data_IF_692125149033
#
_entry.id   IF_692125149033
#
_cell.length_a   1.000
_cell.length_b   1.000
_cell.length_c   1.000
_cell.angle_alpha   90.00
_cell.angle_beta   90.00
_cell.angle_gamma   90.00
#
_symmetry.space_group_name_H-M   'P 1'
#
loop_
_entity.id
_entity.type
_entity.pdbx_description
1 polymer ?
#
# COMPACT_ATOMS: atom_id res chain seq x y z
N UNK A 1 -22.79 13.30 -6.37
CA UNK A 1 -23.34 12.04 -5.48
C UNK A 1 -22.77 11.40 -4.71
N UNK A 2 -23.41 11.55 -3.21
CA UNK A 2 -22.88 10.87 -1.96
C UNK A 2 -22.71 9.48 -2.32
N UNK A 3 -22.01 8.83 -1.62
CA UNK A 3 -22.30 7.01 -1.72
C UNK A 3 -23.45 6.52 -0.96
N UNK A 4 -24.26 6.14 -1.34
CA UNK A 4 -25.06 5.36 -0.32
C UNK A 4 -24.85 3.81 -0.52
N UNK A 5 -25.40 3.41 0.42
CA UNK A 5 -25.76 2.40 1.14
C UNK A 5 -24.32 1.22 1.69
N UNK A 6 -23.22 2.06 2.03
CA UNK A 6 -22.07 1.65 2.67
C UNK A 6 -22.46 0.66 3.88
N UNK A 7 -21.74 -0.82 3.38
CA UNK A 7 -22.02 -1.26 4.76
C UNK A 7 -20.41 -1.80 5.33
N UNK A 8 -19.87 -1.47 6.28
CA UNK A 8 -18.38 -1.63 7.20
C UNK A 8 -18.82 -3.38 7.84
N UNK A 9 -17.34 -3.88 7.24
CA UNK A 9 -17.32 -5.41 7.81
C UNK A 9 -16.04 -5.00 8.70
N UNK A 10 -16.35 -4.88 9.94
CA UNK A 10 -15.32 -4.94 11.16
C UNK A 10 -14.86 -5.91 11.73
N UNK A 11 -13.30 -6.41 11.55
CA UNK A 11 -12.81 -7.71 12.36
C UNK A 11 -11.97 -6.89 13.96
N UNK A 12 -12.48 -7.08 14.62
CA UNK A 12 -12.28 -6.26 16.15
C UNK A 12 -11.86 -7.11 17.33
N UNK A 13 -11.24 -7.01 18.38
CA UNK A 13 -10.68 -7.55 19.74
C UNK A 13 -11.82 -7.02 20.13
N UNK A 14 -12.33 -5.94 20.14
CA UNK A 14 -13.21 -4.86 20.76
C UNK A 14 -14.19 -4.17 20.25
N UNK A 15 -15.45 -5.62 19.77
CA UNK A 15 -16.34 -4.81 19.14
C UNK A 15 -17.29 -4.38 19.82
N UNK A 16 -17.38 -3.81 21.37
CA UNK A 16 -18.54 -3.01 22.23
C UNK A 16 -18.45 -1.66 21.36
N UNK A 17 -16.58 -1.17 21.58
CA UNK A 17 -16.37 0.31 21.19
C UNK A 17 -16.46 0.72 19.65
N UNK A 18 -16.37 -0.33 18.96
CA UNK A 18 -16.49 -0.20 17.43
C UNK A 18 -17.89 -0.03 17.11
N UNK A 19 -18.79 -0.75 17.81
CA UNK A 19 -20.61 -0.92 17.71
C UNK A 19 -20.81 0.73 18.21
N UNK A 20 -19.98 1.26 19.11
CA UNK A 20 -20.28 2.72 19.64
C UNK A 20 -19.74 3.69 18.94
N UNK A 21 -18.52 3.38 18.01
CA UNK A 21 -18.01 4.44 17.23
C UNK A 21 -18.62 4.00 15.83
N UNK A 22 -19.33 3.24 15.56
CA UNK A 22 -19.89 3.47 14.24
C UNK A 22 -21.39 3.15 14.63
N UNK A 23 -22.22 3.62 15.60
CA UNK A 23 -23.33 3.76 16.02
C UNK A 23 -24.24 4.97 14.81
N UNK A 24 -25.15 4.52 14.14
CA UNK A 24 -25.80 4.97 12.61
C UNK A 24 -25.39 4.61 10.89
N UNK A 25 -24.00 3.66 11.89
CA UNK A 25 -24.03 3.32 10.50
C UNK A 25 -24.40 1.41 10.17
N UNK A 26 -24.64 1.01 9.02
CA UNK A 26 -24.64 -0.14 8.49
C UNK A 26 -23.11 -1.00 8.76
N UNK A 27 -23.10 -1.75 9.71
CA UNK A 27 -21.92 -1.88 10.29
C UNK A 27 -22.04 -3.63 10.72
N UNK A 28 -21.35 -4.76 10.50
CA UNK A 28 -21.00 -6.21 11.01
C UNK A 28 -19.96 -6.04 11.60
N UNK A 29 -20.00 -6.25 12.77
CA UNK A 29 -18.83 -6.01 13.37
C UNK A 29 -18.25 -7.88 13.53
N UNK A 30 -17.38 -8.37 13.45
CA UNK A 30 -16.69 -9.64 13.77
C UNK A 30 -15.48 -9.80 14.90
N UNK A 31 -15.52 -10.81 15.83
CA UNK A 31 -14.04 -11.36 15.96
C UNK A 31 -13.40 -12.02 15.15
N UNK A 32 -11.93 -11.44 15.16
CA UNK A 32 -11.08 -12.04 14.19
C UNK A 32 -10.48 -13.40 14.34
N UNK A 33 -10.66 -14.22 13.66
CA UNK A 33 -9.82 -15.39 13.60
C UNK A 33 -8.58 -15.69 14.44
N UNK A 34 -8.67 -16.46 15.87
CA UNK A 34 -7.50 -16.50 16.24
C UNK A 34 -5.88 -17.20 15.12
N UNK A 35 -5.66 -16.57 14.96
CA UNK A 35 -3.87 -16.85 14.93
C UNK A 35 -2.53 -16.30 14.97
N UNK A 36 -1.55 -17.12 15.51
CA UNK A 36 -0.69 -16.80 15.95
C UNK A 36 0.38 -15.57 15.07
N UNK A 37 0.13 -15.39 13.89
CA UNK A 37 0.57 -14.19 12.88
C UNK A 37 -0.41 -13.29 12.97
N UNK A 38 -0.20 -11.43 12.90
CA UNK A 38 -0.97 -10.24 12.73
C UNK A 38 -1.55 -10.42 11.50
N UNK A 39 -0.73 -10.96 10.55
CA UNK A 39 -0.85 -10.99 8.98
C UNK A 39 -1.76 -11.82 8.79
N UNK A 40 -1.92 -13.02 9.42
CA UNK A 40 -2.80 -14.12 9.06
C UNK A 40 -4.52 -13.94 9.50
N UNK A 41 -4.46 -13.02 10.66
CA UNK A 41 -5.50 -12.32 10.96
C UNK A 41 -6.10 -11.34 10.30
N UNK A 42 -5.21 -10.90 9.58
CA UNK A 42 -5.54 -9.37 8.35
C UNK A 42 -6.12 -10.44 7.21
N UNK A 43 -5.67 -11.02 6.59
CA UNK A 43 -5.73 -11.67 5.40
C UNK A 43 -7.03 -12.99 5.46
N UNK A 44 -7.49 -13.31 6.81
CA UNK A 44 -8.31 -13.58 6.92
C UNK A 44 -9.58 -13.07 6.82
N UNK A 45 -9.26 -12.03 7.22
CA UNK A 45 -10.67 -10.46 7.79
C UNK A 45 -10.75 -10.44 6.03
N UNK A 46 -9.74 -10.02 5.52
CA UNK A 46 -9.72 -9.26 3.53
C UNK A 46 -10.12 -10.64 3.24
N UNK A 47 -10.14 -11.46 3.19
CA UNK A 47 -10.91 -13.56 2.36
C UNK A 47 -12.58 -12.97 3.02
N UNK A 48 -13.04 -12.93 3.99
CA UNK A 48 -13.92 -12.51 4.65
C UNK A 48 -14.82 -11.95 4.41
N UNK A 49 -14.12 -10.54 3.70
CA UNK A 49 -15.03 -9.07 3.54
C UNK A 49 -14.60 -10.00 1.43
N UNK A 50 -14.37 -10.10 1.18
CA UNK A 50 -14.28 -10.58 -0.42
C UNK A 50 -15.85 -11.72 -0.19
N UNK A 51 -16.04 -12.42 0.48
CA UNK A 51 -17.08 -13.77 0.27
C UNK A 51 -18.06 -13.00 0.71
N UNK A 52 -17.79 -11.91 1.31
CA UNK A 52 -19.42 -11.07 1.98
C UNK A 52 -20.19 -10.60 0.82
N UNK A 53 -19.27 -10.40 0.29
CA UNK A 53 -19.21 -9.54 -1.09
C UNK A 53 -19.93 -10.00 -2.34
N UNK A 54 -21.12 -9.04 -2.81
CA UNK A 54 -21.66 -9.78 -4.25
C UNK A 54 -20.87 -9.73 -5.42
N UNK A 55 -20.78 -10.49 -6.60
CA UNK A 55 -20.34 -10.10 -8.08
C UNK A 55 -20.49 -8.69 -7.85
N UNK A 56 -19.46 -7.99 -8.74
CA UNK A 56 -19.98 -6.38 -9.04
C UNK A 56 -19.98 -5.14 -7.61
N UNK A 57 -20.09 -5.87 -6.79
CA UNK A 57 -19.70 -4.58 -5.60
C UNK A 57 -18.36 -4.55 -5.11
N UNK A 58 -18.49 -3.20 -4.82
CA UNK A 58 -16.93 -2.43 -4.41
C UNK A 58 -16.65 -2.82 -3.11
N UNK A 59 -15.28 -2.99 -3.13
CA UNK A 59 -14.90 -3.45 -1.45
C UNK A 59 -13.95 -2.71 -1.32
N UNK A 60 -13.66 -1.96 -0.21
CA UNK A 60 -12.45 -1.10 0.12
C UNK A 60 -11.93 -1.71 1.56
N UNK A 61 -10.41 -1.96 1.23
CA UNK A 61 -9.66 -2.39 2.57
C UNK A 61 -9.10 -0.95 2.90
N UNK A 62 -9.41 -1.31 4.37
CA UNK A 62 -8.70 0.40 5.49
C UNK A 62 -8.11 -0.86 6.60
N UNK A 63 -7.00 -0.77 7.12
CA UNK A 63 -6.46 -1.85 8.01
C UNK A 63 -6.82 -0.30 9.11
N UNK A 64 -6.49 -0.84 10.20
CA UNK A 64 -6.94 0.10 11.24
C UNK A 64 -5.56 1.45 11.69
N UNK A 65 -4.68 1.22 11.12
CA UNK A 65 -3.57 1.96 11.04
C UNK A 65 -3.63 2.55 9.63
N UNK A 66 -4.63 2.94 8.95
CA UNK A 66 -4.35 3.66 8.17
C UNK A 66 -5.84 4.82 7.86
N UNK A 67 -4.73 6.03 7.68
CA UNK A 67 -5.28 7.39 7.07
C UNK A 67 -5.56 8.02 5.67
N UNK A 68 -7.45 7.97 5.40
CA UNK A 68 -7.09 8.19 3.79
C UNK A 68 -7.54 10.04 4.07
N UNK A 69 -7.15 10.62 2.69
CA UNK A 69 -8.01 11.98 2.79
C UNK A 69 -8.65 11.73 2.16
N UNK A 70 -9.44 12.74 2.22
CA UNK A 70 -11.15 13.68 2.14
C UNK A 70 -11.51 12.90 0.26
N UNK A 71 -11.08 12.81 -0.31
CA UNK A 71 -11.31 12.45 -1.58
C UNK A 71 -10.73 10.71 -1.68
N UNK A 72 -10.56 10.38 -1.08
CA UNK A 72 -10.46 8.48 -1.47
C UNK A 72 -11.40 7.96 -1.98
N UNK A 73 -12.83 8.13 -1.79
CA UNK A 73 -13.63 7.58 -2.02
C UNK A 73 -14.16 8.01 -2.93
N UNK A 74 -14.38 9.29 -3.51
CA UNK A 74 -14.78 9.79 -4.88
C UNK A 74 -13.58 9.69 -5.82
N UNK A 75 -12.78 9.51 -5.75
CA UNK A 75 -11.52 8.99 -6.41
C UNK A 75 -11.84 7.65 -6.80
N UNK A 76 -11.86 7.03 -6.22
CA UNK A 76 -12.13 5.45 -6.62
C UNK A 76 -13.53 5.26 -7.09
N UNK A 77 -14.74 6.25 -7.13
CA UNK A 77 -16.44 6.13 -7.61
C UNK A 77 -15.38 6.16 -9.29
N UNK A 78 -14.53 7.53 -9.15
CA UNK A 78 -14.55 7.68 -10.59
C UNK A 78 -13.84 6.60 -11.87
N UNK A 79 -12.88 6.14 -10.75
CA UNK A 79 -11.86 5.22 -12.04
C UNK A 79 -12.83 3.99 -11.70
N UNK A 80 -13.47 3.17 -11.15
CA UNK A 80 -14.40 2.28 -11.15
C UNK A 80 -15.57 2.82 -12.59
N UNK A 81 -16.08 4.00 -12.23
CA UNK A 81 -16.80 4.37 -13.71
C UNK A 81 -16.10 4.28 -15.11
N UNK A 82 -14.39 4.79 -14.77
CA UNK A 82 -13.47 4.72 -15.83
C UNK A 82 -13.55 2.78 -16.11
N UNK A 83 -13.84 1.78 -15.57
CA UNK A 83 -13.82 0.52 -16.15
C UNK A 83 -12.44 -0.15 -15.55
N UNK A 84 -11.78 0.60 -13.99
CA UNK A 84 -11.07 0.15 -13.40
C UNK A 84 -11.53 -0.75 -12.77
N UNK A 85 -10.79 -2.41 -12.01
CA UNK A 85 -11.36 -3.12 -11.20
C UNK A 85 -10.63 -3.18 -10.03
N UNK A 86 -9.33 -2.54 -9.72
CA UNK A 86 -8.91 -2.21 -8.78
C UNK A 86 -7.93 -0.70 -8.62
N UNK A 87 -7.85 -0.91 -7.70
CA UNK A 87 -7.11 0.88 -7.09
C UNK A 87 -5.71 0.30 -6.15
N UNK A 88 -4.52 0.89 -6.33
CA UNK A 88 -3.78 0.55 -6.06
C UNK A 88 -3.20 1.96 -5.19
N UNK A 89 -2.62 2.11 -3.83
CA UNK A 89 -2.32 3.48 -3.51
C UNK A 89 -0.88 3.11 -2.55
N UNK A 90 0.38 3.67 -2.44
CA UNK A 90 1.46 3.58 -1.73
C UNK A 90 0.99 3.99 -0.23
N UNK A 91 0.98 3.09 0.78
CA UNK A 91 0.88 3.37 1.99
C UNK A 91 2.32 4.16 2.72
N UNK A 92 2.24 5.86 2.79
CA UNK A 92 2.95 5.88 2.99
C UNK A 92 3.54 5.90 4.38
N UNK A 93 4.33 5.37 5.13
CA UNK A 93 4.77 4.89 6.70
C UNK A 93 5.19 5.92 7.23
N UNK A 94 4.37 6.31 8.29
CA UNK A 94 4.30 8.03 9.37
C UNK A 94 4.61 7.19 10.77
N UNK A 95 5.49 8.10 11.38
CA UNK A 95 5.09 7.52 13.21
C UNK A 95 4.08 7.92 13.89
N UNK A 96 3.68 7.51 14.58
CA UNK A 96 2.74 7.99 15.59
C UNK A 96 3.35 8.93 16.39
N UNK A 97 3.13 9.82 16.81
CA UNK A 97 3.66 10.95 17.27
C UNK A 97 2.56 11.46 18.43
N UNK A 98 3.21 12.69 18.98
CA UNK A 98 1.87 13.34 19.53
C UNK A 98 1.03 14.49 18.78
N UNK A 99 1.38 14.62 17.73
CA UNK A 99 0.81 14.99 16.62
C UNK A 99 0.10 14.22 15.49
N UNK A 100 -1.44 14.75 15.67
CA UNK A 100 -1.90 13.89 14.89
C UNK A 100 -2.61 14.41 13.29
N UNK A 101 -2.14 13.34 12.38
CA UNK A 101 -2.77 13.70 10.95
C UNK A 101 -4.11 14.42 10.63
N UNK A 102 -3.69 15.56 10.18
CA UNK A 102 -5.00 16.34 9.80
C UNK A 102 -6.03 15.54 9.01
N UNK A 103 -7.11 15.91 10.36
CA UNK A 103 -8.25 15.25 10.29
C UNK A 103 -9.06 16.01 8.42
N UNK A 104 -9.79 15.10 7.45
CA UNK A 104 -10.02 15.46 6.51
C UNK A 104 -9.22 16.42 5.76
N UNK A 105 -8.43 15.99 5.57
CA UNK A 105 -6.86 16.47 5.29
C UNK A 105 -7.00 16.32 2.98
N UNK A 106 -7.03 17.15 2.28
CA UNK A 106 -6.32 17.22 1.22
C UNK A 106 -5.40 16.18 0.79
N UNK A 107 -5.87 15.06 -0.36
CA UNK A 107 -4.70 14.40 -0.53
C UNK A 107 -2.99 15.03 -0.51
N UNK A 108 -2.44 15.75 -1.31
CA UNK A 108 -1.14 16.33 -1.23
C UNK A 108 -0.75 16.91 0.17
N UNK A 109 -1.65 17.39 0.92
CA UNK A 109 -1.72 18.13 2.23
C UNK A 109 -1.04 16.88 3.22
N UNK A 110 -2.19 15.42 3.38
CA UNK A 110 -1.63 14.68 4.05
C UNK A 110 -0.54 13.92 3.07
N UNK A 111 -0.10 13.30 2.72
CA UNK A 111 1.24 13.10 2.20
C UNK A 111 2.37 14.01 2.33
N UNK A 112 2.27 15.29 2.47
CA UNK A 112 3.59 16.59 2.58
C UNK A 112 3.39 16.11 4.09
N UNK A 113 2.66 16.15 4.98
CA UNK A 113 2.40 15.93 6.49
C UNK A 113 3.50 14.53 7.02
N UNK A 114 2.66 13.64 6.09
CA UNK A 114 3.11 12.13 6.31
C UNK A 114 4.96 12.12 5.71
N UNK A 115 5.03 12.99 5.17
CA UNK A 115 6.56 12.94 4.34
C UNK A 115 7.17 13.72 5.60
N UNK A 116 7.08 14.60 6.23
CA UNK A 116 7.42 15.31 7.14
C UNK A 116 7.72 14.62 8.61
N UNK A 117 6.20 13.80 9.41
CA UNK A 117 6.48 12.48 9.82
C UNK A 117 7.12 11.38 10.17
N UNK A 118 7.89 11.10 8.72
CA UNK A 118 8.02 9.91 7.88
C UNK A 118 8.66 8.97 9.27
N UNK A 119 7.71 7.95 9.25
CA UNK A 119 8.75 6.36 10.12
C UNK A 119 10.08 6.27 9.67
N UNK A 120 10.81 5.94 10.92
CA UNK A 120 12.36 5.71 10.89
C UNK A 120 12.61 4.13 9.38
N UNK A 121 11.27 3.67 9.43
CA UNK A 121 11.52 2.54 7.96
C UNK A 121 11.19 3.23 6.85
N UNK A 122 10.51 4.18 6.64
CA UNK A 122 10.26 5.24 5.11
C UNK A 122 11.82 5.85 5.05
N UNK A 123 12.55 6.13 6.02
CA UNK A 123 13.48 6.52 6.25
C UNK A 123 14.79 5.91 5.56
N UNK A 124 14.65 4.40 5.84
CA UNK A 124 15.31 3.36 5.76
C UNK A 124 15.32 2.88 4.27
N UNK A 125 14.26 3.37 3.28
CA UNK A 125 13.98 3.34 2.24
C UNK A 125 14.26 4.14 1.14
N UNK A 126 14.93 5.94 1.40
CA UNK A 126 15.47 6.65 0.84
C UNK A 126 16.83 6.36 0.14
N UNK A 127 17.07 6.86 -0.99
CA UNK A 127 17.78 6.29 -2.12
C UNK A 127 19.13 6.74 -1.70
N UNK A 128 20.07 6.73 -2.18
CA UNK A 128 21.24 6.74 -1.55
C UNK A 128 21.59 7.39 -0.14
N UNK A 129 21.06 7.03 0.81
CA UNK A 129 20.88 6.76 2.62
C UNK A 129 20.22 5.83 3.40
N UNK A 130 19.14 5.54 2.55
CA UNK A 130 18.48 4.46 3.61
C UNK A 130 18.91 3.48 3.35
N UNK A 131 19.15 2.26 4.29
CA UNK A 131 19.54 0.91 4.94
C UNK A 131 18.81 0.01 4.99
N UNK A 132 17.59 -0.14 3.96
CA UNK A 132 16.95 -1.27 4.29
C UNK A 132 16.71 -2.31 4.06
N UNK A 133 16.91 -3.67 4.86
CA UNK A 133 16.68 -5.02 4.30
C UNK A 133 15.43 -5.88 3.42
N UNK A 134 14.47 -5.31 3.40
CA UNK A 134 13.10 -4.84 2.89
C UNK A 134 12.64 -3.92 1.96
N UNK A 135 13.53 -4.01 0.54
CA UNK A 135 13.33 -2.29 -0.08
C UNK A 135 12.12 -2.27 -0.93
N UNK A 136 10.63 -2.97 -0.07
CA UNK A 136 9.48 -2.90 -0.95
C UNK A 136 8.82 -1.74 -1.25
N UNK A 137 9.52 -0.47 -0.62
CA UNK A 137 9.24 0.82 -1.45
C UNK A 137 10.27 1.41 -1.75
N UNK A 138 10.76 2.35 -2.44
CA UNK A 138 12.11 3.19 -2.78
C UNK A 138 11.61 4.86 -2.66
N UNK A 139 12.12 5.70 -1.85
CA UNK A 139 11.75 7.05 -2.24
C UNK A 139 13.30 7.79 -2.58
N UNK A 140 12.84 8.11 -3.87
CA UNK A 140 14.06 9.47 -3.97
C UNK A 140 13.50 10.49 -4.08
N UNK A 141 14.36 11.28 -2.97
CA UNK A 141 14.01 13.03 -2.24
C UNK A 141 15.14 13.86 -3.26
N UNK A 142 14.57 15.06 -3.53
CA UNK A 142 15.07 16.04 -3.91
C UNK A 142 14.71 17.16 -2.78
N UNK A 143 15.53 18.15 -3.28
CA UNK A 143 15.45 19.72 -2.74
C UNK A 143 13.58 19.79 -2.45
N UNK A 144 12.99 19.24 -3.97
CA UNK A 144 11.83 20.18 -4.56
C UNK A 144 10.86 19.00 -4.35
N UNK A 145 11.34 17.91 -4.43
CA UNK A 145 10.11 16.50 -5.03
C UNK A 145 10.81 15.40 -4.30
N UNK A 146 9.61 14.67 -3.88
CA UNK A 146 9.67 13.05 -3.39
C UNK A 146 9.10 12.36 -4.53
N UNK A 147 9.76 11.48 -4.89
CA UNK A 147 9.30 10.21 -5.60
C UNK A 147 8.95 9.02 -5.42
N UNK A 148 7.96 8.18 -5.29
CA UNK A 148 8.30 6.74 -4.68
C UNK A 148 7.95 5.87 -5.69
N UNK A 149 8.72 4.82 -5.98
CA UNK A 149 8.75 3.22 -6.13
C UNK A 149 8.54 2.30 -5.58
N UNK A 150 7.01 1.90 -5.98
CA UNK A 150 6.55 0.42 -4.69
C UNK A 150 6.66 -0.81 -5.55
N UNK A 151 7.02 -2.07 -5.03
CA UNK A 151 6.78 -3.34 -5.54
C UNK A 151 5.49 -3.50 -4.93
N UNK A 152 5.48 -3.58 -3.80
CA UNK A 152 3.95 -3.89 -3.26
C UNK A 152 3.12 -2.45 -2.79
N UNK A 153 1.99 -2.46 -3.58
CA UNK A 153 1.46 -1.30 -3.76
C UNK A 153 0.07 -1.88 -2.64
N UNK A 154 -0.74 -1.68 -1.89
CA UNK A 154 -1.79 -1.51 -1.21
C UNK A 154 -3.39 -1.72 -2.30
N UNK A 155 -3.82 -2.96 -2.82
CA UNK A 155 -4.76 -2.67 -3.00
C UNK A 155 -5.98 -2.35 -2.48
N UNK A 156 -6.63 -1.23 -2.57
CA UNK A 156 -7.43 -0.69 -1.21
C UNK A 156 -8.52 -0.59 -1.65
N UNK A 157 -8.99 -0.69 -2.87
CA UNK A 157 -10.42 -0.83 -3.50
C UNK A 157 -10.42 -1.80 -5.03
N UNK A 158 -11.23 -2.72 -4.77
CA UNK A 158 -11.72 -3.23 -5.84
C UNK A 158 -12.91 -3.69 -6.59
N UNK A 159 -13.53 -3.91 -7.39
CA UNK A 159 -14.61 -4.64 -7.72
C UNK A 159 -14.72 -6.39 -7.29
N UNK A 160 -15.57 -6.46 -6.71
CA UNK A 160 -15.90 -7.96 -6.03
C UNK A 160 -16.08 -8.93 -7.68
N UNK A 161 -15.45 -10.21 -7.92
CA UNK A 161 -15.54 -10.97 -8.68
C UNK A 161 -14.99 -12.12 -8.22
N UNK A 162 -15.10 -13.53 -8.68
CA UNK A 162 -15.11 -14.42 -8.41
C UNK A 162 -13.65 -15.07 -8.46
N UNK A 163 -13.03 -14.50 -9.65
CA UNK A 163 -11.76 -14.32 -9.91
C UNK A 163 -10.43 -14.24 -8.71
N UNK A 164 -10.82 -12.93 -8.28
CA UNK A 164 -10.40 -12.11 -7.05
C UNK A 164 -10.07 -13.23 -5.75
N UNK A 165 -8.59 -13.29 -5.66
CA UNK A 165 -7.94 -14.69 -4.24
C UNK A 165 -7.04 -13.94 -3.19
N UNK A 166 -7.06 -14.04 -2.32
CA UNK A 166 -6.28 -13.45 -1.26
C UNK A 166 -5.02 -15.09 -0.73
N UNK A 167 -4.17 -15.49 -1.64
CA UNK A 167 -3.41 -16.75 -1.40
C UNK A 167 -2.14 -16.23 -0.59
N UNK A 168 -1.66 -15.12 -0.20
CA UNK A 168 -0.56 -14.31 -0.07
C UNK A 168 -1.01 -14.05 1.21
N UNK A 169 0.31 -13.88 2.54
CA UNK A 169 0.14 -13.30 3.95
C UNK A 169 -0.54 -11.87 3.96
N UNK A 170 -0.46 -11.08 2.49
CA UNK A 170 -1.36 -9.82 2.66
C UNK A 170 -1.86 -9.54 1.38
N UNK A 171 -3.04 -8.89 1.44
CA UNK A 171 -3.82 -8.50 -0.27
C UNK A 171 -2.54 -8.15 -1.04
N UNK A 172 -1.66 -7.63 -0.37
CA UNK A 172 -0.63 -6.81 -1.45
C UNK A 172 -0.14 -7.53 -2.32
N UNK A 173 -0.04 -8.99 -2.15
CA UNK A 173 0.92 -10.23 -2.65
C UNK A 173 -0.03 -10.85 -4.06
N UNK A 174 -1.33 -10.41 -3.78
CA UNK A 174 -1.90 -11.82 -4.61
C UNK A 174 -3.21 -11.09 -4.91
N UNK A 175 -3.83 -10.55 -4.49
CA UNK A 175 -5.24 -9.83 -4.66
C UNK A 175 -5.21 -9.68 -6.32
N UNK A 176 -4.16 -8.61 -6.62
CA UNK A 176 -4.27 -8.17 -8.36
C UNK A 176 -4.24 -8.48 -9.52
N UNK A 177 -3.39 -10.29 -8.58
CA UNK A 177 -2.77 -10.79 -9.78
C UNK A 177 -3.75 -11.26 -10.95
N UNK A 178 -4.90 -11.60 -10.22
CA UNK A 178 -6.17 -12.12 -11.63
C UNK A 178 -6.56 -10.74 -12.18
N UNK A 179 -6.48 -9.71 -12.04
CA UNK A 179 -6.86 -8.63 -12.48
C UNK A 179 -5.95 -8.35 -14.09
N UNK A 180 -6.53 -8.01 -14.74
CA UNK A 180 -5.66 -7.39 -16.30
C UNK A 180 -5.24 -6.16 -15.82
N UNK A 181 -3.62 -5.80 -16.23
CA UNK A 181 -2.95 -4.42 -16.01
C UNK A 181 -3.72 -3.13 -16.50
N UNK A 182 -4.51 -3.29 -17.72
CA UNK A 182 -5.24 -2.13 -17.43
C UNK A 182 -6.20 -2.13 -17.33
N UNK A 183 -7.07 -2.79 -16.34
CA UNK A 183 -7.92 -2.74 -15.50
C UNK A 183 -7.52 -2.74 -14.09
N UNK A 184 -6.23 -2.15 -14.15
CA UNK A 184 -5.54 -1.67 -12.53
C UNK A 184 -5.56 0.09 -12.63
N UNK A 185 -5.88 0.86 -11.88
CA UNK A 185 -5.10 2.20 -11.75
C UNK A 185 -4.21 2.14 -10.50
N UNK A 186 -3.33 2.70 -10.85
CA UNK A 186 -1.98 3.19 -9.69
C UNK A 186 -2.35 4.56 -9.15
N UNK A 187 -2.64 4.93 -7.84
CA UNK A 187 -2.49 6.68 -7.67
C UNK A 187 -0.96 6.63 -7.91
N UNK A 188 -0.89 7.52 -8.58
CA UNK A 188 0.34 8.29 -9.22
C UNK A 188 0.50 10.04 -8.63
N UNK A 189 -1.19 10.68 -8.86
CA UNK A 189 -0.92 11.95 -8.51
C UNK A 189 -1.20 12.48 -7.32
N UNK A 190 -0.54 12.87 -6.45
CA UNK A 190 -0.44 13.65 -5.10
C UNK A 190 -2.05 14.44 -4.67
N UNK A 191 -2.33 14.64 -5.69
CA UNK A 191 -3.61 15.63 -5.55
C UNK A 191 -5.13 14.28 -5.95
N UNK A 192 -4.70 13.43 -6.35
CA UNK A 192 -5.74 12.49 -6.52
C UNK A 192 -6.37 11.44 -5.19
N UNK A 193 -5.93 11.32 -4.68
CA UNK A 193 -6.01 10.28 -3.23
C UNK A 193 -4.59 9.95 -2.83
N UNK A 194 -4.92 9.91 -1.37
CA UNK A 194 -4.36 9.97 -0.17
C UNK A 194 -4.24 8.69 0.64
N UNK A 195 -3.34 7.76 1.02
CA UNK A 195 -3.26 6.99 2.28
C UNK A 195 -1.94 6.91 2.60
N UNK A 196 -2.22 6.72 4.35
CA UNK A 196 -0.71 7.18 5.20
C UNK A 196 -0.89 5.69 6.22
N UNK A 197 -0.17 5.12 6.42
CA UNK A 197 0.05 4.34 7.77
C UNK A 197 0.27 4.57 8.99
N UNK A 198 0.04 4.71 10.20
CA UNK A 198 0.27 5.30 11.34
C UNK A 198 1.21 3.84 12.11
N UNK A 199 2.29 4.00 12.47
CA UNK A 199 2.98 2.74 13.55
C UNK A 199 3.66 3.61 14.13
N UNK A 200 3.49 2.88 15.37
CA UNK A 200 4.41 3.20 17.03
C UNK A 200 6.18 3.23 16.02
N UNK A 201 6.84 4.34 16.89
CA UNK A 201 7.73 5.22 16.51
C UNK A 201 8.99 4.08 16.93
N UNK A 202 9.66 3.00 16.37
CA UNK A 202 10.44 2.10 16.76
C UNK A 202 11.37 1.70 15.68
N UNK A 203 12.42 0.91 15.76
CA UNK A 203 13.14 0.27 13.91
C UNK A 203 13.09 -1.13 14.70
N UNK A 204 12.95 -2.19 13.87
CA UNK A 204 12.60 -3.07 13.86
C UNK A 204 14.70 -3.86 13.48
N UNK A 205 15.16 -3.70 14.68
CA UNK A 205 16.57 -4.16 14.72
C UNK A 205 17.27 -4.89 13.76
N UNK A 206 16.65 -5.57 12.92
CA UNK A 206 16.72 -6.59 12.03
C UNK A 206 16.19 -6.47 10.50
N UNK A 207 15.85 -4.95 10.38
CA UNK A 207 15.57 -4.39 8.85
C UNK A 207 16.32 -3.89 8.68
N UNK A 208 18.00 -3.80 8.50
CA UNK A 208 18.79 -2.45 8.79
C UNK A 208 20.37 -2.94 8.23
N UNK A 209 20.61 -2.43 6.69
CA UNK A 209 21.95 -3.04 6.53
C UNK A 209 22.96 -1.91 7.19
N UNK A 210 24.29 -2.34 7.10
CA UNK A 210 25.99 -1.26 7.61
C UNK A 210 25.50 -0.39 6.34
N UNK A 211 25.44 -0.60 5.09
CA UNK A 211 25.33 0.47 3.74
C UNK A 211 24.09 0.92 4.00
N UNK A 212 24.15 1.98 2.58
CA UNK A 212 23.47 1.99 2.04
C UNK A 212 22.80 1.13 0.67
N UNK A 213 21.70 1.23 0.41
CA UNK A 213 20.75 0.19 -0.60
C UNK A 213 21.21 0.26 -1.95
N UNK A 214 21.74 -0.21 -2.62
CA UNK A 214 22.10 -0.55 -4.18
C UNK A 214 21.23 -0.97 -5.20
N UNK A 215 21.39 -0.48 -6.08
CA UNK A 215 20.41 -1.50 -7.33
C UNK A 215 20.58 -2.42 -7.24
N UNK A 216 21.66 -3.42 -7.22
CA UNK A 216 22.14 -4.97 -6.90
C UNK A 216 21.62 -5.79 -6.07
N UNK A 217 21.45 -4.96 -4.65
CA UNK A 217 20.95 -5.51 -3.45
C UNK A 217 18.77 -5.58 -3.45
N UNK A 218 18.27 -4.07 -4.15
CA UNK A 218 17.05 -4.19 -4.26
C UNK A 218 17.05 -5.19 -5.44
N UNK A 219 17.60 -5.78 -6.42
CA UNK A 219 17.49 -6.66 -7.23
C UNK A 219 16.99 -7.86 -6.94
N UNK A 220 18.44 -7.94 -5.95
CA UNK A 220 18.68 -9.39 -4.85
C UNK A 220 17.64 -9.56 -4.14
N UNK A 221 17.01 -8.41 -3.73
CA UNK A 221 15.95 -8.80 -2.46
C UNK A 221 14.66 -9.46 -3.53
N UNK A 222 14.39 -8.56 -4.42
CA UNK A 222 12.98 -8.81 -4.94
C UNK A 222 12.89 -9.90 -6.14
N UNK A 223 14.48 -10.90 -5.95
CA UNK A 223 14.35 -12.06 -7.23
C UNK A 223 14.27 -13.42 -6.10
N UNK A 224 14.18 -12.56 -5.02
CA UNK A 224 14.16 -13.28 -3.52
C UNK A 224 12.97 -14.43 -3.24
N UNK A 225 13.09 -15.75 -2.93
CA UNK A 225 11.76 -16.37 -2.56
C UNK A 225 11.19 -15.66 -1.23
N UNK A 226 9.71 -15.71 -1.30
CA UNK A 226 8.72 -14.99 -0.28
C UNK A 226 8.56 -16.50 0.45
N UNK A 227 8.14 -16.40 1.54
CA UNK A 227 7.08 -17.41 2.95
C UNK A 227 6.46 -18.68 1.75
N UNK A 228 6.17 -18.62 0.34
CA UNK A 228 5.47 -19.69 0.42
C UNK A 228 6.38 -20.13 -0.97
N UNK A 229 7.41 -19.92 -1.14
CA UNK A 229 8.94 -20.52 -2.17
C UNK A 229 8.25 -19.36 -3.57
N UNK A 230 7.31 -18.63 -3.51
CA UNK A 230 7.34 -18.22 -4.71
C UNK A 230 8.29 -16.36 -4.78
N UNK A 231 8.20 -15.98 -6.28
CA UNK A 231 8.80 -14.53 -6.22
C UNK A 231 8.67 -14.03 -4.85
N UNK A 232 9.28 -13.20 -4.53
CA UNK A 232 9.11 -11.81 -3.78
C UNK A 232 7.88 -10.63 -4.61
N UNK A 233 8.47 -10.70 -5.83
CA UNK A 233 8.12 -9.32 -6.60
C UNK A 233 7.39 -10.35 -7.81
N UNK A 234 6.41 -10.70 -8.09
CA UNK A 234 5.60 -11.21 -9.17
C UNK A 234 5.87 -10.21 -10.23
N UNK A 235 5.22 -10.58 -11.27
CA UNK A 235 5.16 -9.71 -12.56
C UNK A 235 4.23 -8.52 -12.38
N UNK A 236 2.90 -8.87 -11.84
CA UNK A 236 2.63 -7.32 -11.23
C UNK A 236 3.34 -6.19 -10.63
N UNK A 237 4.27 -6.78 -9.50
CA UNK A 237 4.88 -5.84 -8.70
C UNK A 237 5.56 -5.52 -9.35
N UNK A 238 6.70 -5.96 -10.07
CA UNK A 238 7.22 -5.40 -11.11
C UNK A 238 6.72 -4.62 -12.07
N UNK A 239 5.65 -4.30 -12.67
CA UNK A 239 5.13 -3.45 -13.24
C UNK A 239 4.31 -2.17 -12.38
N UNK A 240 4.29 -2.86 -11.20
CA UNK A 240 3.31 -1.57 -10.27
C UNK A 240 5.08 -0.88 -9.70
N UNK A 241 5.96 -1.42 -9.52
CA UNK A 241 7.43 -0.53 -9.39
C UNK A 241 7.80 0.41 -10.54
N UNK A 242 7.15 0.34 -11.80
CA UNK A 242 7.44 1.11 -12.91
C UNK A 242 6.70 2.35 -12.73
N UNK A 243 5.60 2.47 -12.15
CA UNK A 243 4.95 3.48 -11.89
C UNK A 243 5.76 4.88 -10.74
N UNK A 244 5.82 6.19 -10.96
CA UNK A 244 6.28 6.99 -10.89
C UNK A 244 5.69 7.75 -9.53
N UNK A 245 5.23 7.54 -8.49
CA UNK A 245 4.20 8.16 -7.34
C UNK A 245 4.69 9.52 -6.87
N UNK A 246 4.28 10.53 -7.18
CA UNK A 246 4.82 11.57 -6.36
C UNK A 246 4.03 12.25 -4.69
N UNK A 247 4.80 11.72 -3.82
CA UNK A 247 4.54 11.86 -2.41
C UNK A 247 4.54 13.63 -2.34
N UNK A 248 5.73 14.73 -2.84
CA UNK A 248 6.13 15.98 -2.67
C UNK A 248 6.01 16.46 -3.51
N UNK A 249 5.72 17.74 -4.29
CA UNK A 249 6.62 18.18 -5.11
C UNK A 249 5.70 17.99 -6.38
N UNK A 250 6.18 18.37 -7.42
CA UNK A 250 5.42 18.94 -9.23
C UNK A 250 5.93 16.85 -9.60
N UNK A 251 7.46 16.02 -9.13
CA UNK A 251 7.77 15.20 -9.82
C UNK A 251 8.63 15.07 -11.03
N UNK A 252 8.75 16.79 -11.43
CA UNK A 252 9.88 17.18 -12.28
C UNK A 252 11.53 16.14 -12.56
N UNK A 253 11.92 16.23 -11.01
CA UNK A 253 12.73 15.34 -10.96
C UNK A 253 12.98 13.95 -11.20
N UNK A 254 13.80 13.87 -12.36
CA UNK A 254 14.14 12.25 -13.33
C UNK A 254 14.68 11.48 -12.30
N UNK A 255 15.61 11.82 -11.37
CA UNK A 255 17.02 11.24 -11.14
C UNK A 255 16.43 9.44 -10.91
N UNK A 256 15.21 8.85 -10.50
CA UNK A 256 14.56 8.11 -9.72
C UNK A 256 14.75 6.90 -11.15
N UNK A 257 14.50 7.77 -12.24
CA UNK A 257 14.07 6.86 -13.89
C UNK A 257 15.84 5.97 -14.22
N UNK A 258 16.42 6.49 -13.67
CA UNK A 258 18.07 5.22 -14.49
C UNK A 258 18.31 4.49 -13.54
N UNK A 259 18.07 4.90 -11.95
CA UNK A 259 18.07 3.62 -11.22
C UNK A 259 16.98 2.61 -11.54
N UNK A 260 15.80 3.23 -11.36
CA UNK A 260 15.25 2.20 -11.98
C UNK A 260 15.33 1.39 -13.07
N UNK A 261 15.49 1.63 -14.11
CA UNK A 261 15.39 0.86 -15.18
C UNK A 261 16.96 -0.34 -14.63
N UNK A 262 18.23 0.21 -14.06
CA UNK A 262 19.14 -1.05 -13.73
C UNK A 262 18.52 -1.38 -12.79
N UNK A 263 17.51 -1.55 -11.93
CA UNK A 263 16.94 -2.15 -10.86
C UNK A 263 16.30 -3.45 -11.98
N UNK A 264 15.70 -2.97 -12.79
CA UNK A 264 14.70 -3.81 -13.67
C UNK A 264 15.20 -4.59 -14.79
N UNK A 265 16.46 -4.34 -15.01
CA UNK A 265 17.83 -4.87 -15.85
C UNK A 265 18.09 -5.76 -14.94
N UNK A 266 18.79 -5.75 -13.54
CA UNK A 266 19.32 -6.43 -12.70
C UNK A 266 18.10 -7.83 -11.92
N UNK A 267 16.51 -7.22 -12.28
CA UNK A 267 15.97 -8.43 -11.49
C UNK A 267 15.24 -8.94 -13.14
N UNK A 268 15.65 -8.64 -14.45
CA UNK A 268 15.27 -9.32 -15.91
C UNK A 268 16.73 -9.97 -16.19
N UNK A 269 17.69 -9.94 -15.68
CA UNK A 269 18.97 -10.40 -16.47
C UNK A 269 18.90 -12.22 -15.20
N UNK A 270 19.85 -12.56 -16.32
CA UNK A 270 20.62 -13.89 -15.43
C UNK A 270 21.02 -13.93 -14.28
N UNK A 271 20.34 -15.10 -12.88
CA UNK A 271 20.69 -14.95 -11.85
C UNK A 271 22.19 -14.40 -11.78
N UNK A 272 22.54 -13.40 -10.73
CA UNK A 272 23.59 -13.20 -10.40
C UNK A 272 24.25 -14.79 -9.41
N UNK A 273 25.66 -14.69 -9.88
CA UNK A 273 26.28 -16.07 -9.45
C UNK A 273 26.81 -15.12 -7.84
#
# INVERSE_FOLDING_TARGET
GGIRDVRFLVHTDNPLRVNLALEGFAADVRLPQKFYSPYRIMSAAHRDALAAARPGERVAFVNADMVGSCEVFAAAERRFADGKRAIMVTGTRTALGDERPPCGAQARNLLAWAWEHRHPWTEDCVWGRGKSVVPSQLHFESDHSVITHAFHLHPWAVVASADLRIDGLTIDDTLADSIALGCIHVVTDPDEAAFIELSPPGRPKFHRHQSPSTARSIAYWARGLNETNGPRCSALHRWQFQHRIVIKGDGADRSDVAVCNEIELLIAGPRLA
#
